data_IF_813902744312
#
_entry.id   IF_813902744312
#
_cell.length_a   1.000
_cell.length_b   1.000
_cell.length_c   1.000
_cell.angle_alpha   90.00
_cell.angle_beta   90.00
_cell.angle_gamma   90.00
#
_symmetry.space_group_name_H-M   'P 1'
#
loop_
_entity.id
_entity.type
_entity.pdbx_description
1 polymer ?
#
# COMPACT_ATOMS: atom_id res chain seq x y z
N UNK A 1 13.53 25.26 -9.80
CA UNK A 1 12.85 24.67 -9.32
C UNK A 1 11.43 23.91 -10.17
N UNK A 2 11.18 22.68 -10.01
CA UNK A 2 10.19 21.87 -11.20
C UNK A 2 9.12 23.02 -10.04
N UNK A 3 7.76 23.07 -11.13
CA UNK A 3 6.98 23.09 -10.80
C UNK A 3 6.13 22.15 -10.44
N UNK A 4 5.53 21.80 -8.98
CA UNK A 4 4.66 20.96 -8.65
C UNK A 4 3.34 21.15 -9.12
N UNK A 5 2.92 20.14 -10.36
CA UNK A 5 1.79 20.29 -10.49
C UNK A 5 0.26 20.43 -9.87
N UNK A 6 -0.18 21.32 -9.60
CA UNK A 6 -0.95 21.55 -8.46
C UNK A 6 -2.42 20.34 -8.29
N UNK A 7 -2.10 19.46 -9.87
CA UNK A 7 -3.22 18.08 -10.04
C UNK A 7 -3.56 16.97 -8.94
N UNK A 8 -2.89 16.63 -8.30
CA UNK A 8 -2.93 15.62 -7.15
C UNK A 8 -3.08 15.04 -5.99
N UNK A 9 -3.13 16.80 -5.43
CA UNK A 9 -3.61 16.58 -3.84
C UNK A 9 -4.66 17.10 -3.63
N UNK A 10 -5.90 17.31 -2.61
CA UNK A 10 -6.47 17.90 -1.90
C UNK A 10 -7.00 17.64 -0.53
N UNK A 11 -7.05 18.97 0.23
CA UNK A 11 -6.98 18.73 1.75
C UNK A 11 -8.49 17.86 2.30
N UNK A 12 -9.62 18.43 1.18
CA UNK A 12 -10.86 17.93 1.65
C UNK A 12 -10.74 16.05 2.08
N UNK A 13 -11.28 15.37 2.70
CA UNK A 13 -11.67 13.91 2.86
C UNK A 13 -12.42 14.14 1.48
N UNK A 14 -12.17 12.33 0.99
CA UNK A 14 -12.86 12.52 -0.39
C UNK A 14 -14.11 11.62 -0.13
N UNK A 15 -15.23 11.76 -0.74
CA UNK A 15 -16.57 11.23 -0.50
C UNK A 15 -16.27 9.67 -0.99
N UNK A 16 -16.42 8.77 0.48
CA UNK A 16 -16.76 7.69 0.47
C UNK A 16 -16.93 6.41 1.63
N UNK A 17 -17.68 5.14 1.10
CA UNK A 17 -18.42 4.91 2.25
C UNK A 17 -17.69 3.90 3.10
N UNK A 18 -16.63 3.20 2.75
CA UNK A 18 -15.94 2.73 2.80
C UNK A 18 -14.97 2.91 3.89
N UNK A 19 -15.12 2.55 5.40
CA UNK A 19 -13.61 2.68 5.94
C UNK A 19 -12.45 1.94 5.60
N UNK A 20 -11.33 2.31 5.97
CA UNK A 20 -9.99 2.07 5.99
C UNK A 20 -9.64 2.47 7.03
N UNK A 21 -10.04 2.05 8.48
CA UNK A 21 -9.33 2.69 9.19
C UNK A 21 -7.75 1.59 9.84
N UNK A 22 -7.57 0.39 9.23
CA UNK A 22 -6.76 -0.60 9.68
C UNK A 22 -6.08 -1.43 8.19
N UNK A 23 -5.21 -1.50 7.57
CA UNK A 23 -4.59 -1.74 6.58
C UNK A 23 -3.45 -2.65 7.49
N UNK A 24 -4.29 -4.60 7.09
CA UNK A 24 -3.24 -5.44 7.24
C UNK A 24 -2.20 -6.04 5.96
N UNK A 25 -1.28 -6.28 6.04
CA UNK A 25 -0.51 -7.01 4.66
C UNK A 25 0.43 -7.96 5.08
N UNK A 26 0.11 -8.79 4.87
CA UNK A 26 0.62 -10.06 5.16
C UNK A 26 1.89 -10.72 3.64
N UNK A 27 3.14 -10.36 3.68
CA UNK A 27 3.76 -10.90 3.17
C UNK A 27 4.16 -12.13 3.01
N UNK A 28 4.41 -12.50 4.20
CA UNK A 28 5.08 -14.14 4.54
C UNK A 28 5.29 -14.18 6.21
N UNK A 29 5.61 -15.65 6.86
CA UNK A 29 5.86 -15.71 7.92
C UNK A 29 6.84 -14.79 8.81
N UNK A 30 7.31 -14.52 7.92
CA UNK A 30 8.24 -13.81 8.32
C UNK A 30 8.86 -12.11 7.95
N UNK A 31 7.28 -11.64 7.71
CA UNK A 31 6.81 -10.37 6.99
C UNK A 31 5.21 -10.00 6.80
N UNK A 32 4.78 -9.17 7.84
CA UNK A 32 3.96 -9.24 7.80
C UNK A 32 3.48 -8.01 8.79
N UNK A 33 2.69 -6.64 8.44
CA UNK A 33 2.82 -5.56 9.14
C UNK A 33 1.30 -4.89 8.57
N UNK A 34 1.17 -4.00 9.75
CA UNK A 34 -0.28 -3.38 9.41
C UNK A 34 0.20 -1.67 9.54
N UNK A 35 -1.23 -1.06 9.02
CA UNK A 35 -1.07 0.01 9.27
C UNK A 35 -2.44 0.54 10.14
N UNK A 36 -2.59 1.96 11.34
CA UNK A 36 -3.53 2.12 11.82
C UNK A 36 -3.54 3.20 11.95
N UNK A 37 -4.68 4.11 10.97
CA UNK A 37 -5.61 5.34 10.98
C UNK A 37 -5.49 6.06 12.44
N UNK A 38 -5.12 7.05 12.98
CA UNK A 38 -5.33 7.96 13.79
C UNK A 38 -6.03 9.56 13.10
N UNK A 39 -7.40 9.42 13.73
CA UNK A 39 -8.32 10.49 12.97
C UNK A 39 -7.75 12.21 13.18
N UNK A 40 -7.31 12.16 14.29
CA UNK A 40 -7.12 13.68 14.89
C UNK A 40 -6.02 14.04 14.38
N UNK A 41 -4.79 12.91 13.93
CA UNK A 41 -3.59 14.17 13.24
C UNK A 41 -3.81 13.22 11.90
N UNK A 42 -4.78 12.90 11.00
CA UNK A 42 -5.23 12.44 9.74
C UNK A 42 -3.84 11.43 9.33
N UNK A 43 -3.15 10.84 9.93
CA UNK A 43 -2.24 10.03 9.69
C UNK A 43 -2.19 8.62 10.17
N UNK A 44 -1.48 7.41 8.89
CA UNK A 44 -2.07 6.33 9.37
C UNK A 44 -0.72 5.75 9.84
N UNK A 45 -0.04 4.97 11.08
CA UNK A 45 1.03 4.67 11.47
C UNK A 45 0.89 3.55 11.65
N UNK A 46 2.31 2.98 11.12
CA UNK A 46 3.01 1.91 10.62
C UNK A 46 3.50 0.83 12.29
N UNK A 47 3.11 -0.22 12.21
CA UNK A 47 3.13 -1.66 13.09
C UNK A 47 4.00 -2.39 12.18
N UNK A 48 5.15 -3.17 12.63
CA UNK A 48 5.83 -4.31 11.94
C UNK A 48 5.99 -5.56 12.67
N UNK A 49 5.56 -6.78 12.23
CA UNK A 49 6.14 -7.90 13.19
C UNK A 49 7.54 -7.92 14.19
N UNK A 50 7.65 -8.48 15.28
CA UNK A 50 8.66 -8.66 16.36
C UNK A 50 8.52 -10.00 15.65
N UNK A 51 8.50 -11.30 15.46
CA UNK A 51 8.81 -12.16 15.37
C UNK A 51 7.95 -13.44 14.11
N UNK A 52 8.81 -14.22 14.07
CA UNK A 52 7.69 -14.80 12.60
C UNK A 52 6.81 -15.62 13.44
N UNK A 53 6.12 -16.17 12.23
CA UNK A 53 4.82 -17.21 12.51
C UNK A 53 4.57 -18.57 13.01
N UNK A 54 6.17 -19.32 12.71
CA UNK A 54 6.05 -20.54 12.44
C UNK A 54 5.59 -21.35 13.42
N UNK A 55 6.21 -20.72 14.60
CA UNK A 55 5.70 -21.53 16.20
C UNK A 55 4.68 -20.42 16.94
N UNK A 56 4.30 -19.31 16.69
CA UNK A 56 3.39 -18.52 17.40
C UNK A 56 2.05 -17.77 16.32
N UNK A 57 1.69 -16.88 16.66
CA UNK A 57 0.73 -16.04 16.61
C UNK A 57 1.40 -14.47 15.89
N UNK A 58 0.91 -13.74 15.24
CA UNK A 58 1.00 -12.76 15.01
C UNK A 58 1.47 -11.32 15.97
N UNK A 59 2.67 -11.17 16.07
CA UNK A 59 3.27 -10.18 17.51
C UNK A 59 3.71 -9.04 16.89
N UNK A 60 3.16 -7.96 16.99
CA UNK A 60 3.31 -6.46 16.76
C UNK A 60 4.47 -5.26 17.73
N UNK A 61 5.13 -4.55 17.11
CA UNK A 61 5.28 -3.33 17.56
C UNK A 61 5.42 -2.23 16.64
N UNK A 62 5.24 -0.88 17.32
CA UNK A 62 5.45 0.54 16.21
C UNK A 62 6.75 0.21 15.43
N UNK A 63 6.61 0.54 14.19
CA UNK A 63 8.35 0.71 13.64
C UNK A 63 8.69 1.93 13.66
N UNK A 64 9.62 2.39 14.54
CA UNK A 64 10.51 3.25 14.94
C UNK A 64 11.41 3.35 14.13
N UNK A 65 11.54 4.74 13.48
CA UNK A 65 12.88 5.63 12.71
C UNK A 65 14.09 5.87 13.83
N UNK A 66 14.69 4.67 13.93
CA UNK A 66 16.09 4.96 14.88
C UNK A 66 16.51 6.64 15.35
N UNK A 67 16.65 7.17 13.98
CA UNK A 67 17.60 8.62 13.82
C UNK A 67 16.28 9.65 14.50
N UNK A 68 15.24 9.55 14.63
CA UNK A 68 14.11 11.02 14.92
C UNK A 68 13.99 9.98 16.05
N UNK A 69 13.36 8.64 16.55
CA UNK A 69 12.65 8.27 17.51
C UNK A 69 11.17 8.26 17.29
N UNK A 70 10.35 8.78 15.96
CA UNK A 70 9.32 8.88 15.88
C UNK A 70 9.13 7.28 15.20
N UNK A 71 7.56 6.99 15.40
CA UNK A 71 6.93 6.31 14.72
C UNK A 71 6.67 6.54 13.29
N UNK A 72 7.31 5.89 12.25
CA UNK A 72 6.99 5.68 11.10
C UNK A 72 5.47 6.16 10.57
N UNK A 73 4.84 7.25 9.47
CA UNK A 73 3.33 7.24 9.51
C UNK A 73 3.62 7.43 7.96
N UNK A 74 2.55 7.66 7.67
CA UNK A 74 1.85 8.20 6.41
C UNK A 74 0.58 8.83 6.13
N UNK A 75 0.60 10.29 5.55
CA UNK A 75 -1.25 10.60 5.01
C UNK A 75 -1.77 9.95 3.80
N UNK A 76 -0.98 8.98 3.18
CA UNK A 76 -1.63 7.95 2.15
C UNK A 76 -0.80 6.93 2.36
N UNK A 77 -1.47 5.50 1.95
CA UNK A 77 -1.39 4.43 2.27
C UNK A 77 -1.74 3.78 1.02
N UNK A 78 -1.00 3.59 0.05
CA UNK A 78 -1.78 2.69 -1.46
C UNK A 78 -1.25 1.32 -1.12
N UNK A 79 -1.61 -0.02 -1.92
CA UNK A 79 -1.51 -1.70 -2.45
C UNK A 79 -1.79 -1.25 -3.55
N UNK A 80 -1.03 -1.67 -4.07
CA UNK A 80 -0.61 -1.83 -5.67
C UNK A 80 -0.75 -3.39 -6.17
N UNK A 81 -1.52 -3.93 -6.71
CA UNK A 81 -1.16 -5.53 -7.44
C UNK A 81 -0.60 -5.35 -8.89
N UNK A 82 0.41 -5.38 -8.48
CA UNK A 82 1.68 -5.90 -9.88
C UNK A 82 1.91 -6.74 -10.35
N UNK A 83 2.34 -7.52 -11.49
CA UNK A 83 2.82 -8.63 -11.73
C UNK A 83 4.34 -8.45 -11.81
N UNK A 84 4.25 -10.00 -10.84
CA UNK A 84 5.47 -10.48 -10.23
C UNK A 84 5.90 -12.05 -11.31
N UNK A 85 6.98 -11.87 -11.98
CA UNK A 85 7.50 -12.93 -12.68
C UNK A 85 8.98 -13.46 -12.41
N UNK A 86 9.84 -14.25 -12.50
CA UNK A 86 10.59 -15.37 -12.63
C UNK A 86 11.07 -15.07 -14.24
N UNK A 87 12.60 -14.15 -14.07
CA UNK A 87 13.09 -14.67 -16.06
C UNK A 87 13.39 -16.11 -16.59
N UNK A 88 13.80 -16.60 -15.34
CA UNK A 88 14.26 -18.03 -15.30
C UNK A 88 14.13 -18.96 -13.94
N UNK A 89 14.54 -20.48 -14.53
CA UNK A 89 14.42 -21.30 -13.23
C UNK A 89 15.11 -20.82 -11.70
N UNK A 90 16.17 -20.35 -11.91
CA UNK A 90 17.67 -20.11 -11.29
C UNK A 90 16.88 -19.02 -10.63
N UNK A 91 16.41 -17.76 -11.23
CA UNK A 91 15.34 -16.76 -10.25
C UNK A 91 14.78 -17.27 -9.35
N UNK A 92 13.78 -18.08 -9.76
CA UNK A 92 12.60 -18.69 -9.27
C UNK A 92 12.94 -19.19 -7.81
N UNK A 93 14.16 -20.79 -8.08
CA UNK A 93 15.14 -21.10 -6.92
C UNK A 93 15.48 -19.92 -5.96
N UNK A 94 16.21 -18.77 -6.18
CA UNK A 94 16.59 -18.01 -5.87
C UNK A 94 16.04 -17.07 -5.30
N UNK A 95 14.12 -16.86 -5.46
CA UNK A 95 13.70 -16.20 -5.13
C UNK A 95 13.84 -14.47 -5.56
N UNK A 96 14.52 -14.39 -6.89
CA UNK A 96 14.67 -13.08 -7.68
C UNK A 96 13.13 -12.31 -8.20
N UNK A 97 12.84 -12.02 -7.61
CA UNK A 97 11.47 -11.68 -8.50
C UNK A 97 11.83 -9.85 -9.91
N UNK A 98 11.39 -10.42 -10.82
CA UNK A 98 11.19 -9.02 -11.80
C UNK A 98 9.79 -8.69 -11.67
N UNK A 99 9.81 -7.30 -10.92
CA UNK A 99 7.98 -6.63 -10.82
C UNK A 99 8.27 -5.42 -11.75
N UNK A 100 6.90 -5.83 -13.04
CA UNK A 100 6.27 -4.99 -13.95
C UNK A 100 6.01 -3.86 -13.57
N UNK A 101 5.64 -2.37 -13.13
CA UNK A 101 5.44 -1.50 -13.38
C UNK A 101 5.03 -0.83 -14.02
N UNK A 102 5.14 -1.06 -15.05
CA UNK A 102 4.00 -0.69 -16.65
C UNK A 102 3.32 -1.51 -16.72
N UNK A 103 2.07 -0.48 -17.21
CA UNK A 103 0.88 -0.50 -17.97
C UNK A 103 -0.11 -0.68 -16.77
N UNK A 104 -0.82 -1.15 -16.35
CA UNK A 104 -2.18 -0.95 -15.56
C UNK A 104 -2.63 -2.68 -14.75
N UNK A 105 -3.01 -2.05 -12.83
CA UNK A 105 -4.01 -3.15 -12.47
C UNK A 105 -4.83 -2.99 -11.15
N UNK A 106 -4.68 -3.56 -10.43
CA UNK A 106 -5.90 -3.46 -9.66
C UNK A 106 -4.83 -2.49 -8.36
N UNK A 107 -5.85 -1.57 -7.62
CA UNK A 107 -4.96 -0.62 -6.42
C UNK A 107 -5.95 -0.72 -5.30
N UNK A 108 -5.79 -0.14 -4.43
CA UNK A 108 -6.26 0.26 -2.90
C UNK A 108 -5.64 1.64 -2.58
N UNK A 109 -6.65 2.80 -2.51
CA UNK A 109 -5.98 3.60 -1.87
C UNK A 109 -6.87 4.17 -0.22
N UNK A 110 -5.67 4.46 0.49
CA UNK A 110 -6.23 4.42 2.18
C UNK A 110 -6.07 6.20 2.42
N UNK A 111 -6.40 7.31 2.41
CA UNK A 111 -6.17 7.94 3.06
C UNK A 111 -7.54 9.10 3.66
N UNK A 112 -7.29 9.52 5.17
CA UNK A 112 -7.76 10.16 6.05
C UNK A 112 -9.61 9.19 6.19
N UNK A 113 -8.74 8.10 6.42
CA UNK A 113 -9.75 6.72 7.07
C UNK A 113 -10.37 6.19 6.20
N UNK A 114 -10.61 6.78 5.14
CA UNK A 114 -11.28 5.93 4.03
C UNK A 114 -10.10 5.19 2.79
N UNK A 115 -11.45 4.18 2.53
CA UNK A 115 -10.54 3.23 1.63
C UNK A 115 -11.14 3.63 0.42
N UNK A 116 -10.52 3.80 -0.65
CA UNK A 116 -11.06 3.53 -1.99
C UNK A 116 -10.50 2.64 -2.75
N UNK A 117 -11.49 1.88 -3.49
CA UNK A 117 -11.33 0.87 -4.75
C UNK A 117 -10.87 1.57 -6.10
N UNK A 118 -9.25 1.22 -6.55
CA UNK A 118 -8.68 2.02 -7.49
C UNK A 118 -8.21 1.47 -8.69
N UNK A 119 -7.48 1.55 -9.87
CA UNK A 119 -6.66 1.21 -10.36
C UNK A 119 -5.24 2.18 -11.06
N UNK A 120 -4.54 2.24 -10.71
CA UNK A 120 -2.95 2.30 -10.97
C UNK A 120 -2.68 1.97 -12.39
N UNK A 121 -2.24 3.03 -13.01
CA UNK A 121 -1.79 3.34 -14.76
C UNK A 121 -0.10 3.86 -14.74
N UNK A 122 0.49 2.98 -15.69
CA UNK A 122 1.69 3.69 -15.69
C UNK A 122 2.69 3.39 -17.12
N UNK A 123 2.23 4.24 -18.45
CA UNK A 123 2.33 4.04 -20.00
C UNK A 123 3.61 3.70 -20.09
N UNK A 124 4.48 4.33 -19.49
CA UNK A 124 6.44 3.65 -19.82
C UNK A 124 6.88 3.77 -18.14
N UNK A 125 7.97 3.09 -18.13
CA UNK A 125 8.89 3.39 -17.32
C UNK A 125 9.47 4.44 -16.78
N UNK A 126 9.23 5.43 -17.49
CA UNK A 126 10.02 6.76 -17.16
C UNK A 126 8.58 7.90 -16.97
N UNK A 127 7.53 7.09 -16.81
CA UNK A 127 6.19 8.26 -16.61
C UNK A 127 6.04 7.78 -15.31
N UNK A 128 5.01 8.90 -14.43
CA UNK A 128 4.15 8.52 -13.20
C UNK A 128 3.70 7.73 -13.19
N UNK A 129 2.90 6.93 -11.79
CA UNK A 129 2.15 6.12 -11.75
C UNK A 129 0.92 7.11 -11.53
N UNK A 130 -0.28 7.21 -12.02
CA UNK A 130 -1.73 7.48 -11.94
C UNK A 130 -2.53 6.21 -11.03
N UNK A 131 -3.24 6.91 -9.83
CA UNK A 131 -4.50 6.53 -9.71
C UNK A 131 -5.59 7.17 -9.78
N UNK A 132 -6.65 6.04 -10.29
CA UNK A 132 -7.95 6.69 -10.59
C UNK A 132 -9.21 6.11 -9.61
N UNK A 133 -9.82 6.30 -9.65
CA UNK A 133 -11.60 5.39 -9.19
C UNK A 133 -11.79 4.21 -10.14
N UNK A 134 -12.34 3.54 -9.71
CA UNK A 134 -12.87 2.57 -11.12
C UNK A 134 -13.80 3.01 -11.91
N UNK A 135 -14.12 4.49 -11.72
CA UNK A 135 -15.06 5.06 -12.72
C UNK A 135 -13.76 5.53 -13.69
N UNK A 136 -12.51 6.01 -13.38
CA UNK A 136 -11.36 6.64 -14.39
C UNK A 136 -11.27 7.86 -13.92
N UNK A 137 -12.20 8.44 -12.92
CA UNK A 137 -11.59 9.79 -12.20
C UNK A 137 -10.38 9.99 -11.33
N UNK A 138 -9.22 10.75 -11.70
CA UNK A 138 -7.88 10.73 -10.77
C UNK A 138 -8.41 10.35 -9.33
N UNK A 139 -7.73 10.18 -8.56
CA UNK A 139 -7.94 10.25 -6.96
C UNK A 139 -6.77 11.23 -6.52
N UNK A 140 -7.09 12.11 -5.95
CA UNK A 140 -6.43 13.31 -5.19
C UNK A 140 -5.56 13.06 -3.79
N UNK A 141 -4.27 12.92 -3.45
CA UNK A 141 -3.84 12.29 -2.20
C UNK A 141 -4.04 13.53 -1.44
N UNK A 142 -3.88 13.31 0.17
CA UNK A 142 -3.95 14.04 1.26
C UNK A 142 -2.27 14.50 1.11
N UNK A 143 -2.06 16.32 1.10
CA UNK A 143 -0.47 16.97 1.40
C UNK A 143 0.33 15.76 2.46
N UNK A 144 1.20 15.10 1.98
CA UNK A 144 1.87 14.13 2.91
C UNK A 144 2.84 13.64 2.45
N UNK A 145 3.00 12.29 3.01
CA UNK A 145 3.75 11.05 2.91
C UNK A 145 2.99 10.54 2.21
N UNK A 146 3.23 9.84 1.18
CA UNK A 146 2.40 8.50 0.55
C UNK A 146 3.82 7.27 0.48
N UNK A 147 2.99 5.94 1.16
CA UNK A 147 3.43 4.86 1.19
C UNK A 147 3.32 3.68 0.06
N UNK A 148 3.70 3.43 -0.86
CA UNK A 148 3.48 2.16 -1.48
C UNK A 148 3.49 0.76 -1.27
N UNK A 149 2.71 0.27 -1.00
CA UNK A 149 2.68 -1.55 -1.07
C UNK A 149 2.61 -2.57 -1.75
N UNK A 150 3.50 -2.95 -2.64
CA UNK A 150 3.34 -3.69 -3.85
C UNK A 150 3.25 -5.09 -3.27
N UNK A 151 2.45 -5.30 -3.90
CA UNK A 151 2.08 -7.05 -3.43
C UNK A 151 1.82 -7.48 -5.24
N UNK A 152 2.02 -9.31 -5.45
CA UNK A 152 1.54 -9.84 -6.65
C UNK A 152 0.32 -9.42 -7.56
N UNK A 153 0.19 -9.65 -8.89
CA UNK A 153 -1.17 -9.72 -8.78
C UNK A 153 -1.96 -10.73 -8.64
N UNK A 154 -1.37 -11.94 -8.10
CA UNK A 154 -2.50 -13.16 -8.00
C UNK A 154 -2.60 -12.59 -6.05
N UNK A 155 -2.06 -11.57 -5.51
CA UNK A 155 -2.48 -11.63 -3.99
C UNK A 155 -3.70 -11.86 -3.70
N UNK A 156 -4.77 -11.66 -2.74
CA UNK A 156 -5.54 -11.38 -2.43
C UNK A 156 -6.23 -10.09 -1.70
N UNK A 157 -7.35 -9.57 -1.65
CA UNK A 157 -7.86 -8.64 -0.65
C UNK A 157 -9.22 -9.10 0.15
N UNK A 158 -9.26 -8.98 1.30
CA UNK A 158 -10.57 -8.79 2.14
C UNK A 158 -10.77 -7.70 2.53
N UNK A 159 -12.06 -7.32 3.09
CA UNK A 159 -13.01 -5.84 3.28
C UNK A 159 -13.75 -6.49 4.24
N UNK A 160 -13.22 -5.71 5.20
CA UNK A 160 -14.58 -5.83 6.74
C UNK A 160 -14.57 -4.79 7.13
N UNK A 161 -15.49 -4.62 8.36
CA UNK A 161 -15.64 -2.94 8.61
C UNK A 161 -14.49 -2.21 9.47
N UNK A 162 -14.08 -1.50 8.27
CA UNK A 162 -12.93 -0.60 8.15
C UNK A 162 -11.50 -1.24 8.51
N UNK A 163 -11.48 -2.59 8.36
CA UNK A 163 -10.42 -3.09 8.19
C UNK A 163 -10.54 -3.73 7.11
N UNK A 164 -8.70 -3.42 6.33
CA UNK A 164 -8.29 -4.49 4.95
C UNK A 164 -7.40 -5.43 5.05
N UNK A 165 -7.56 -6.72 4.17
CA UNK A 165 -6.18 -7.28 5.13
C UNK A 165 -6.21 -7.73 3.24
N UNK A 166 -4.40 -7.63 3.22
CA UNK A 166 -3.60 -8.14 2.22
C UNK A 166 -3.08 -9.07 2.04
N UNK A 167 -3.50 -9.95 1.63
CA UNK A 167 -2.23 -11.46 1.31
C UNK A 167 -1.69 -11.31 0.35
N UNK A 168 -0.46 -11.55 0.36
CA UNK A 168 0.68 -11.39 -0.62
C UNK A 168 0.54 -12.85 -1.11
N UNK A 169 0.83 -13.33 -2.55
CA UNK A 169 1.15 -14.15 -3.45
C UNK A 169 2.18 -14.15 -4.42
N UNK A 170 2.73 -14.93 -4.69
CA UNK A 170 4.06 -14.71 -5.70
C UNK A 170 4.27 -15.64 -6.59
N UNK A 171 4.55 -15.53 -7.92
CA UNK A 171 3.98 -16.88 -8.80
C UNK A 171 4.47 -18.11 -8.52
#
# INVERSE_FOLDING_TARGET
RPYIRNGYYSDPAPAGDLPGTKINTYYSVDSYHYWEYNPDLHLYYRYQEINDTRDGEEEYAPLVDRVTGAQVSASNVIVLFATHTFANPYDQEDEVYQIDLTGSGEAYVFRDGVGILARWYRTNADQPLLLTTLGGSPIYMRPGITFYEVIGSRSYADQGEGEWSFRHDSP
#
